data_IF_501275341772
#
_entry.id   IF_501275341772
#
_cell.length_a   1.000
_cell.length_b   1.000
_cell.length_c   1.000
_cell.angle_alpha   90.00
_cell.angle_beta   90.00
_cell.angle_gamma   90.00
#
_symmetry.space_group_name_H-M   'P 1'
#
loop_
_entity.id
_entity.type
_entity.pdbx_description
1 polymer ?
#
# COMPACT_ATOMS: atom_id res chain seq x y z
N UNK A 1 -1.74 -1.27 30.20
CA UNK A 1 -1.69 -0.20 28.87
C UNK A 1 -1.58 -0.93 28.07
N UNK A 2 -2.53 -0.52 27.12
CA UNK A 2 -2.91 -1.46 25.53
C UNK A 2 -1.78 -1.76 24.81
N UNK A 3 -1.60 -2.97 24.90
CA UNK A 3 -0.65 -3.68 23.72
C UNK A 3 -0.82 -3.18 22.31
N UNK A 4 -1.84 -3.11 22.21
CA UNK A 4 -2.54 -2.96 20.41
C UNK A 4 -2.21 -1.15 20.35
N UNK A 5 -2.21 -0.27 21.20
CA UNK A 5 -1.74 0.85 21.32
C UNK A 5 -0.51 1.24 20.94
N UNK A 6 0.41 0.64 21.50
CA UNK A 6 1.46 0.03 21.31
C UNK A 6 2.24 -0.20 19.54
N UNK A 7 1.71 -1.54 19.10
CA UNK A 7 1.61 -1.64 18.13
C UNK A 7 1.11 -0.59 16.51
N UNK A 8 0.24 -0.42 17.00
CA UNK A 8 -0.28 0.91 15.82
C UNK A 8 0.46 2.11 16.15
N UNK A 9 1.04 2.52 17.02
CA UNK A 9 2.30 3.71 17.40
C UNK A 9 3.43 2.94 16.70
N UNK A 10 4.12 1.91 16.76
CA UNK A 10 5.30 1.77 16.51
C UNK A 10 4.80 1.46 14.62
N UNK A 11 4.22 1.13 13.25
CA UNK A 11 3.83 1.27 12.99
C UNK A 11 3.66 2.59 12.18
N UNK A 12 2.65 3.43 12.79
CA UNK A 12 2.66 4.94 12.41
C UNK A 12 4.40 5.57 12.67
N UNK A 13 4.84 5.18 13.23
CA UNK A 13 6.59 5.85 13.30
C UNK A 13 6.93 5.34 12.30
N UNK A 14 7.11 3.94 12.33
CA UNK A 14 8.08 3.21 11.06
C UNK A 14 7.61 3.80 9.49
N UNK A 15 6.41 4.40 9.61
CA UNK A 15 5.64 4.59 8.12
C UNK A 15 6.13 6.27 8.10
N UNK A 16 6.00 6.92 8.73
CA UNK A 16 6.35 8.56 8.90
C UNK A 16 8.16 8.72 8.42
N UNK A 17 8.59 7.81 9.25
CA UNK A 17 10.53 7.75 8.71
C UNK A 17 10.68 6.97 7.51
N UNK A 18 9.80 6.07 7.01
CA UNK A 18 9.78 5.85 5.37
C UNK A 18 9.99 6.69 4.24
N UNK A 19 11.26 6.57 3.81
CA UNK A 19 11.58 7.40 2.54
C UNK A 19 11.64 6.86 1.82
N UNK A 20 11.99 7.33 0.33
CA UNK A 20 11.84 7.33 -1.28
C UNK A 20 10.39 6.52 -1.77
N UNK A 21 10.10 6.13 -2.81
CA UNK A 21 9.06 4.89 -3.25
C UNK A 21 8.71 4.07 -2.77
N UNK A 22 7.30 3.02 -2.30
CA UNK A 22 6.93 2.45 -1.88
C UNK A 22 7.52 0.86 -3.19
N UNK A 23 7.76 0.27 -2.61
CA UNK A 23 8.37 -1.22 -4.23
C UNK A 23 7.13 -2.10 -3.82
N UNK A 24 6.89 -2.63 -5.17
CA UNK A 24 5.55 -3.43 -5.33
C UNK A 24 6.26 -4.90 -4.84
N UNK A 25 5.82 -5.83 -4.14
CA UNK A 25 6.40 -7.09 -3.66
C UNK A 25 6.93 -7.65 -5.20
N UNK A 26 8.00 -7.89 -5.17
CA UNK A 26 8.92 -8.80 -6.37
C UNK A 26 7.96 -9.58 -6.69
N UNK A 27 6.84 -10.80 -6.78
CA UNK A 27 6.45 -11.35 -7.13
C UNK A 27 5.14 -11.03 -7.97
N UNK A 28 4.53 -9.90 -7.63
CA UNK A 28 3.75 -8.84 -8.38
C UNK A 28 4.32 -8.52 -9.62
N UNK A 29 5.50 -7.49 -9.20
CA UNK A 29 6.00 -6.71 -10.02
C UNK A 29 6.59 -8.05 -11.64
N UNK A 30 7.24 -9.37 -11.30
CA UNK A 30 7.60 -10.47 -11.65
C UNK A 30 6.13 -10.96 -12.90
N UNK A 31 5.37 -11.06 -12.55
CA UNK A 31 4.18 -11.71 -12.90
C UNK A 31 2.97 -10.90 -13.16
N UNK A 32 3.17 -9.48 -13.28
CA UNK A 32 2.11 -8.71 -13.45
C UNK A 32 1.16 -8.49 -14.56
N UNK A 33 2.11 -9.62 -15.61
CA UNK A 33 1.08 -10.14 -16.79
C UNK A 33 0.14 -11.13 -16.48
N UNK A 34 0.19 -12.09 -15.86
CA UNK A 34 -1.15 -12.62 -14.89
C UNK A 34 -2.24 -11.58 -14.20
N UNK A 35 -1.83 -10.32 -14.20
CA UNK A 35 -3.02 -9.72 -13.64
C UNK A 35 -4.14 -9.27 -14.66
N UNK A 36 -5.69 -9.36 -14.15
CA UNK A 36 -6.46 -9.05 -14.97
C UNK A 36 -6.16 -7.83 -15.44
N UNK A 37 -6.75 -7.22 -17.01
CA UNK A 37 -6.87 -5.93 -17.41
C UNK A 37 -8.19 -4.98 -16.46
N UNK A 38 -8.41 -5.55 -15.86
CA UNK A 38 -10.05 -4.49 -15.17
C UNK A 38 -10.41 -5.45 -14.25
N UNK A 39 -10.78 -5.11 -13.08
CA UNK A 39 -11.63 -5.58 -11.94
C UNK A 39 -11.14 -5.10 -11.29
N UNK A 40 -11.66 -5.70 -9.59
CA UNK A 40 -11.24 -5.28 -8.49
C UNK A 40 -10.51 -6.02 -7.61
N UNK A 41 -9.49 -4.92 -7.01
CA UNK A 41 -8.08 -5.92 -6.27
C UNK A 41 -7.99 -5.05 -4.92
N UNK A 42 -7.95 -6.24 -4.08
CA UNK A 42 -7.88 -6.02 -2.70
C UNK A 42 -6.51 -6.13 -1.78
N UNK A 43 -5.75 -4.84 -1.37
CA UNK A 43 -4.14 -4.89 -1.06
C UNK A 43 -4.73 -4.55 0.73
N UNK A 44 -4.93 -5.54 1.22
CA UNK A 44 -4.76 -6.21 2.97
C UNK A 44 -3.56 -5.42 3.69
N UNK A 45 -3.13 -5.00 4.08
CA UNK A 45 -2.08 -4.90 4.80
C UNK A 45 -1.39 -3.79 3.86
N UNK A 46 -1.60 -2.74 3.40
CA UNK A 46 -0.71 -2.44 2.37
C UNK A 46 0.17 -1.59 2.55
N UNK A 47 0.11 -1.00 4.03
CA UNK A 47 1.20 -0.26 4.24
C UNK A 47 1.02 0.84 3.38
N UNK A 48 2.98 1.57 2.68
CA UNK A 48 2.18 2.26 1.41
C UNK A 48 2.40 2.64 0.31
N UNK A 49 1.70 1.38 0.11
CA UNK A 49 0.79 1.23 -1.09
C UNK A 49 1.53 0.80 -2.34
N UNK A 50 2.53 0.40 -2.47
CA UNK A 50 3.86 -0.31 -3.70
C UNK A 50 2.49 -1.52 -4.18
N UNK A 51 2.17 -2.80 -3.77
CA UNK A 51 1.66 -3.42 -4.59
C UNK A 51 -0.02 -2.34 -4.91
N UNK A 52 -0.78 -1.85 -4.49
CA UNK A 52 -1.94 -1.33 -4.68
C UNK A 52 -1.76 -0.25 -5.58
N UNK A 53 -0.50 0.54 -6.07
CA UNK A 53 -0.05 1.90 -7.11
C UNK A 53 0.35 1.13 -8.61
N UNK A 54 1.10 -0.37 -8.62
CA UNK A 54 0.92 -1.24 -9.75
C UNK A 54 -0.27 -1.73 -9.92
N UNK A 55 -0.95 -2.46 -9.21
CA UNK A 55 -2.57 -2.79 -9.19
C UNK A 55 -3.14 -1.65 -10.35
N UNK A 56 -3.03 -0.60 -9.60
CA UNK A 56 -4.15 0.28 -10.04
C UNK A 56 -3.79 0.93 -11.66
N UNK A 57 -2.27 1.00 -11.70
CA UNK A 57 -1.40 1.68 -13.06
C UNK A 57 -1.47 0.18 -14.29
N UNK A 58 -2.49 -0.52 -13.59
CA UNK A 58 -2.90 -1.84 -14.75
C UNK A 58 -4.10 -1.55 -15.20
N UNK A 59 -4.97 -0.68 -14.87
CA UNK A 59 -6.56 -0.98 -14.66
C UNK A 59 -7.33 -1.58 -13.78
N UNK A 60 -6.76 -1.79 -12.61
CA UNK A 60 -7.78 -2.23 -11.91
C UNK A 60 -7.89 -1.10 -10.35
N UNK A 61 -9.64 -1.73 -10.38
CA UNK A 61 -10.09 -0.68 -9.38
C UNK A 61 -9.68 -1.09 -7.95
N UNK A 62 -8.58 -0.62 -6.79
CA UNK A 62 -7.82 -1.42 -6.06
C UNK A 62 -8.68 -0.69 -5.07
N UNK A 63 -8.86 -1.33 -3.88
CA UNK A 63 -9.26 -0.80 -2.46
C UNK A 63 -7.97 -0.96 -1.85
N UNK A 64 -7.18 -0.60 -0.76
CA UNK A 64 -5.75 -0.75 0.29
C UNK A 64 -6.38 0.18 1.76
N UNK A 65 -6.12 -1.21 2.41
CA UNK A 65 -6.52 -1.16 3.86
C UNK A 65 -4.79 -1.29 4.94
N UNK A 66 -4.57 -0.39 5.24
CA UNK A 66 -3.45 -0.59 6.55
C UNK A 66 -4.11 -0.08 7.66
N UNK A 67 -3.54 -1.03 8.77
CA UNK A 67 -3.76 -0.11 10.11
C UNK A 67 -3.15 0.80 10.80
N UNK A 68 -1.82 1.50 10.02
CA UNK A 68 -1.23 2.85 10.42
C UNK A 68 -2.01 3.81 9.41
N UNK A 69 -2.61 4.92 10.27
CA UNK A 69 -3.14 5.97 9.52
C UNK A 69 -2.21 6.77 8.26
N UNK A 70 -0.71 6.67 8.88
CA UNK A 70 0.29 7.40 8.75
C UNK A 70 0.51 6.90 7.06
N UNK A 71 0.54 5.30 7.01
CA UNK A 71 0.63 4.68 5.58
C UNK A 71 -0.11 5.18 4.44
N UNK A 72 -1.58 5.34 5.04
CA UNK A 72 -2.47 5.76 4.13
C UNK A 72 -2.55 6.70 3.48
N UNK A 73 -2.44 7.70 4.63
CA UNK A 73 -1.85 9.44 3.86
C UNK A 73 -0.83 9.07 3.19
N UNK A 74 0.24 8.56 2.94
CA UNK A 74 1.47 8.62 2.15
C UNK A 74 1.19 7.93 0.89
N UNK A 75 0.06 6.88 1.01
CA UNK A 75 -0.55 6.34 -0.21
C UNK A 75 -1.37 7.02 -1.03
N UNK A 76 -2.25 7.42 -0.28
CA UNK A 76 -2.79 8.90 -1.05
C UNK A 76 -2.08 10.01 -1.45
N UNK A 77 -1.44 10.70 -1.49
CA UNK A 77 -0.45 11.50 -1.81
C UNK A 77 0.07 10.93 -2.87
N UNK A 78 0.35 9.94 -3.13
CA UNK A 78 1.18 8.68 -4.31
C UNK A 78 0.14 8.91 -5.16
N UNK A 79 -1.02 8.61 -4.95
CA UNK A 79 -2.51 7.94 -6.04
C UNK A 79 -2.68 9.44 -6.33
N UNK A 80 -2.48 10.48 -5.77
CA UNK A 80 -2.88 11.70 -6.21
C UNK A 80 -1.57 12.22 -7.34
N UNK A 81 -0.61 11.69 -6.75
CA UNK A 81 0.40 12.61 -7.75
C UNK A 81 1.06 12.07 -8.71
N UNK A 82 0.00 10.85 -9.42
CA UNK A 82 0.26 10.21 -10.84
C UNK A 82 -1.13 10.44 -11.55
#
# INVERSE_FOLDING_TARGET
MNEELNRRQHWQARYRAAEGDPVPARVLRTLDFLLPKTGRALDLACGRGGNALLMAARGLEVTAWDYAPAAIEDLRQRAMAK
#
